data_IF_466938882595
#
_entry.id   IF_466938882595
#
_cell.length_a   1.000
_cell.length_b   1.000
_cell.length_c   1.000
_cell.angle_alpha   90.00
_cell.angle_beta   90.00
_cell.angle_gamma   90.00
#
_symmetry.space_group_name_H-M   'P 1'
#
loop_
_entity.id
_entity.type
_entity.pdbx_description
1 polymer ?
#
# COMPACT_ATOMS: atom_id res chain seq x y z
N UNK A 1 4.11 8.47 10.56
CA UNK A 1 3.53 8.25 9.64
C UNK A 1 4.53 6.71 8.98
N UNK A 2 3.58 5.96 7.92
CA UNK A 2 3.74 5.06 7.86
C UNK A 2 5.15 4.20 7.56
N UNK A 3 5.56 2.87 8.25
CA UNK A 3 6.51 2.34 7.64
C UNK A 3 6.39 1.07 7.31
N UNK A 4 7.29 0.66 6.48
CA UNK A 4 7.67 -1.05 6.26
C UNK A 4 8.68 -1.63 6.71
N UNK A 5 8.83 -2.57 7.71
CA UNK A 5 9.65 -2.75 8.08
C UNK A 5 9.72 -4.37 8.36
N UNK A 6 10.55 -5.16 8.05
CA UNK A 6 10.82 -6.94 8.09
C UNK A 6 9.18 -7.39 7.71
N UNK A 7 8.77 -6.87 6.85
CA UNK A 7 6.98 -6.97 5.81
C UNK A 7 6.42 -6.63 7.40
N UNK A 8 6.32 -5.43 8.18
CA UNK A 8 5.24 -5.15 9.06
C UNK A 8 5.30 -3.96 8.74
N UNK A 9 3.87 -3.45 7.95
CA UNK A 9 3.46 -2.24 8.16
C UNK A 9 3.15 -1.76 9.06
N UNK A 10 2.93 -0.72 9.82
CA UNK A 10 3.13 0.03 10.89
C UNK A 10 2.49 1.07 10.67
N UNK A 11 1.66 1.54 11.49
CA UNK A 11 0.64 3.10 11.15
C UNK A 11 0.87 3.93 12.54
N UNK A 12 0.22 5.25 12.48
CA UNK A 12 0.84 6.13 13.43
C UNK A 12 -0.20 6.02 14.61
N UNK A 13 -1.66 5.18 13.85
CA UNK A 13 -3.13 4.90 15.02
C UNK A 13 -2.58 3.61 15.88
N UNK A 14 -1.22 2.73 15.71
CA UNK A 14 -0.55 2.03 16.50
C UNK A 14 -1.05 0.65 15.81
N UNK A 15 -1.86 0.37 14.74
CA UNK A 15 -2.00 -0.86 14.08
C UNK A 15 -0.99 -1.30 13.42
N UNK A 16 -0.60 -2.45 13.64
CA UNK A 16 0.44 -3.48 12.69
C UNK A 16 -0.11 -4.37 11.61
N UNK A 17 -0.08 -4.42 10.93
CA UNK A 17 -0.56 -5.17 9.23
C UNK A 17 0.90 -5.72 8.97
N UNK A 18 0.63 -7.44 8.98
CA UNK A 18 1.51 -8.48 8.65
C UNK A 18 0.76 -8.59 6.96
N UNK A 19 2.41 -8.10 6.65
CA UNK A 19 2.23 -7.85 4.94
C UNK A 19 2.89 -9.51 4.60
N UNK A 20 2.69 -9.66 3.06
CA UNK A 20 3.31 -10.91 2.07
C UNK A 20 4.54 -10.59 1.69
N UNK A 21 4.85 -9.71 1.08
CA UNK A 21 5.95 -8.75 0.92
C UNK A 21 6.38 -7.99 1.24
N UNK A 22 7.03 -6.70 0.66
CA UNK A 22 7.53 -5.51 1.07
C UNK A 22 7.03 -4.16 0.33
N UNK A 23 5.80 -4.81 -0.55
CA UNK A 23 5.05 -3.61 -1.56
C UNK A 23 3.95 -3.33 -1.32
N UNK A 24 3.17 -2.31 -1.28
CA UNK A 24 2.03 -1.63 -1.49
C UNK A 24 1.74 -1.28 -2.42
N UNK A 25 0.36 -1.27 -3.09
CA UNK A 25 -0.19 -0.85 -4.13
C UNK A 25 -1.45 -0.21 -3.85
N UNK A 26 -1.89 0.87 -5.05
CA UNK A 26 -3.36 1.06 -5.28
C UNK A 26 -3.66 0.88 -6.51
N UNK A 27 -4.65 0.01 -6.84
CA UNK A 27 -5.66 -0.02 -7.97
C UNK A 27 -6.41 0.67 -8.85
N UNK A 28 -6.76 0.89 -9.93
CA UNK A 28 -7.37 1.96 -10.63
C UNK A 28 -8.56 1.84 -9.73
N UNK A 29 -9.39 0.77 -9.45
CA UNK A 29 -10.39 0.81 -8.64
C UNK A 29 -9.93 0.92 -7.10
N UNK A 30 -9.30 1.95 -6.67
CA UNK A 30 -8.98 2.01 -5.08
C UNK A 30 -8.95 1.15 -4.20
N UNK A 31 -8.88 -0.08 -4.48
CA UNK A 31 -8.39 -0.84 -3.86
C UNK A 31 -6.78 -0.82 -3.43
N UNK A 32 -6.77 -1.36 -2.29
CA UNK A 32 -5.16 -1.13 -2.04
C UNK A 32 -4.73 -3.22 -1.59
N UNK A 33 -3.79 -3.71 -2.14
CA UNK A 33 -3.02 -4.50 -2.22
C UNK A 33 -1.61 -5.12 -2.02
N UNK A 34 -1.40 -6.07 -2.05
CA UNK A 34 0.02 -6.47 -2.63
C UNK A 34 0.44 -7.85 -3.36
N UNK A 35 0.98 -7.68 -4.33
CA UNK A 35 0.98 -8.74 -5.60
C UNK A 35 0.94 -10.17 -4.85
N UNK A 36 -0.33 -10.94 -5.61
CA UNK A 36 -0.16 -12.14 -5.32
C UNK A 36 -1.44 -12.77 -3.99
N UNK A 37 -0.97 -11.32 -2.90
CA UNK A 37 -1.84 -11.18 -1.74
C UNK A 37 -3.11 -11.18 -1.97
N UNK A 38 -4.16 -11.29 -0.57
CA UNK A 38 -5.73 -10.98 -0.21
C UNK A 38 -5.23 -9.51 0.05
N UNK A 39 -6.01 -8.49 -0.66
CA UNK A 39 -6.33 -7.10 -0.56
C UNK A 39 -6.54 -7.04 0.71
N UNK A 40 -5.93 -5.57 1.36
CA UNK A 40 -5.80 -4.83 2.17
C UNK A 40 -6.80 -3.96 2.69
N UNK A 41 -7.39 -3.79 1.94
CA UNK A 41 -9.15 -2.58 1.60
C UNK A 41 -9.37 -2.94 -0.12
N UNK A 42 -10.78 -3.31 0.08
CA UNK A 42 -11.10 -3.86 -1.25
C UNK A 42 -12.58 -3.62 -1.38
N UNK A 43 -13.28 -3.93 -2.70
CA UNK A 43 -14.47 -3.86 -2.67
C UNK A 43 -15.15 -5.49 -3.87
N UNK A 44 -16.31 -5.84 -3.76
CA UNK A 44 -16.56 -6.81 -4.44
C UNK A 44 -17.92 -6.52 -4.58
N UNK A 45 -18.33 -6.40 -6.26
CA UNK A 45 -19.34 -6.77 -6.66
C UNK A 45 -20.44 -7.58 -6.21
N UNK A 46 -21.61 -7.68 -6.30
CA UNK A 46 -21.96 -8.65 -5.56
C UNK A 46 -23.39 -8.74 -7.36
N UNK A 47 -22.86 -10.08 -8.05
CA UNK A 47 -23.45 -10.52 -9.30
C UNK A 47 -24.95 -10.80 -9.17
N UNK A 48 -25.42 -11.10 -7.82
CA UNK A 48 -26.70 -11.84 -7.65
C UNK A 48 -27.92 -10.97 -7.93
N UNK A 49 -27.63 -9.51 -8.16
CA UNK A 49 -28.72 -8.85 -8.41
C UNK A 49 -29.39 -8.59 -7.81
N UNK A 50 -28.67 -8.33 -6.00
CA UNK A 50 -29.45 -7.92 -5.03
C UNK A 50 -29.60 -6.38 -5.13
N UNK A 51 -30.45 -5.46 -4.15
CA UNK A 51 -30.35 -4.15 -3.63
C UNK A 51 -29.34 -3.46 -3.16
N UNK A 52 -28.05 -4.47 -2.78
CA UNK A 52 -26.88 -4.31 -2.32
C UNK A 52 -25.61 -4.63 -3.54
N UNK A 53 -25.15 -2.88 -3.64
CA UNK A 53 -24.27 -2.84 -4.69
C UNK A 53 -23.06 -3.20 -5.05
N UNK A 54 -22.77 -4.22 -3.77
CA UNK A 54 -21.71 -4.95 -3.05
C UNK A 54 -21.02 -4.93 -2.27
N UNK A 55 -19.93 -5.77 -1.49
CA UNK A 55 -19.18 -5.83 0.01
C UNK A 55 -18.04 -5.05 0.00
N UNK A 56 -17.60 -3.95 0.81
CA UNK A 56 -16.36 -3.95 0.94
C UNK A 56 -15.42 -4.57 1.66
N UNK A 57 -14.45 -4.69 2.15
CA UNK A 57 -13.56 -5.89 2.51
C UNK A 57 -12.63 -5.00 3.56
N UNK A 58 -12.24 -5.17 4.89
CA UNK A 58 -11.58 -4.05 5.48
C UNK A 58 -11.02 -5.13 6.66
N UNK A 59 -10.39 -5.94 6.42
CA UNK A 59 -9.68 -6.97 7.43
C UNK A 59 -9.50 -6.79 8.53
N UNK A 60 -8.84 -5.56 8.43
CA UNK A 60 -7.74 -5.38 9.66
C UNK A 60 -8.15 -3.58 10.27
N UNK A 61 -9.54 -3.32 10.24
CA UNK A 61 -10.82 -2.19 10.73
C UNK A 61 -9.89 -1.18 10.27
N UNK A 62 -9.35 -0.93 9.10
CA UNK A 62 -8.69 0.80 9.09
C UNK A 62 -9.46 1.34 9.47
N UNK A 63 -9.34 2.65 9.69
CA UNK A 63 -10.40 4.13 10.06
C UNK A 63 -9.95 4.64 8.59
N UNK A 64 -10.25 5.87 8.85
CA UNK A 64 -10.37 6.85 7.31
C UNK A 64 -9.03 7.25 7.49
N UNK A 65 -8.35 7.83 8.96
CA UNK A 65 -6.93 7.95 9.29
C UNK A 65 -5.93 7.42 8.68
N UNK A 66 -5.78 5.91 8.82
CA UNK A 66 -5.17 5.29 8.47
C UNK A 66 -5.09 4.92 6.88
N UNK A 67 -6.24 5.14 6.25
CA UNK A 67 -6.13 4.89 4.99
C UNK A 67 -6.00 6.14 3.87
N UNK A 68 -6.30 7.17 4.46
CA UNK A 68 -4.58 8.62 4.33
C UNK A 68 -3.61 8.46 4.40
N UNK A 69 -3.35 7.57 5.41
CA UNK A 69 -1.58 7.54 6.01
C UNK A 69 -1.62 6.71 4.99
N UNK A 70 -1.86 5.70 4.51
CA UNK A 70 -1.55 4.77 3.36
C UNK A 70 -1.43 5.31 1.75
N UNK A 71 -1.82 6.30 1.64
CA UNK A 71 -2.52 6.80 0.69
C UNK A 71 -1.32 8.00 0.47
N UNK A 72 -0.72 8.43 1.79
CA UNK A 72 0.45 9.70 1.64
C UNK A 72 1.83 8.90 2.05
N UNK A 73 1.79 7.83 2.36
CA UNK A 73 2.51 6.73 2.37
C UNK A 73 3.22 6.34 0.63
N UNK A 74 2.10 5.78 -0.18
CA UNK A 74 2.32 5.64 -1.49
C UNK A 74 2.69 6.58 -2.09
N UNK A 75 2.15 8.12 -2.09
CA UNK A 75 2.57 9.01 -2.91
C UNK A 75 4.21 9.52 -2.16
N UNK A 76 4.37 9.20 -1.22
CA UNK A 76 5.90 9.51 -0.18
C UNK A 76 6.89 8.56 -1.62
N UNK A 77 6.58 7.29 -1.52
CA UNK A 77 7.39 6.16 -2.18
C UNK A 77 7.98 6.50 -3.75
N UNK A 78 6.85 7.24 -4.48
CA UNK A 78 6.68 7.80 -5.76
C UNK A 78 7.73 9.02 -6.15
N UNK A 79 7.18 10.08 -4.37
CA UNK A 79 8.03 11.05 -4.12
C UNK A 79 9.81 10.50 -4.46
N UNK A 80 10.09 9.73 -3.51
CA UNK A 80 11.46 9.11 -3.19
C UNK A 80 11.86 8.96 -4.71
N UNK A 81 11.35 8.07 -5.53
CA UNK A 81 11.92 7.40 -6.37
C UNK A 81 12.14 8.55 -6.88
N UNK A 82 11.06 9.31 -7.73
CA UNK A 82 11.32 10.57 -8.65
C UNK A 82 12.77 11.36 -8.28
N UNK A 83 12.55 11.79 -6.86
CA UNK A 83 14.07 12.27 -6.45
C UNK A 83 15.06 11.50 -6.78
N UNK A 84 15.28 10.40 -6.51
CA UNK A 84 16.35 9.74 -6.88
C UNK A 84 16.60 9.63 -8.48
N UNK A 85 15.76 9.25 -9.29
CA UNK A 85 15.87 9.28 -10.94
C UNK A 85 16.24 10.52 -11.28
N UNK A 86 16.18 11.89 -10.31
CA UNK A 86 16.26 13.42 -11.40
C UNK A 86 17.55 13.37 -11.05
N UNK A 87 18.45 12.74 -9.63
CA UNK A 87 19.81 12.65 -9.07
C UNK A 87 20.35 12.02 -9.90
N UNK A 88 20.28 11.01 -10.36
CA UNK A 88 20.98 9.58 -10.64
C UNK A 88 20.37 9.42 -12.01
N UNK A 89 21.14 8.54 -12.89
CA UNK A 89 21.03 7.92 -14.42
C UNK A 89 20.42 6.52 -14.13
N UNK A 90 19.58 6.80 -15.29
CA UNK A 90 18.83 5.13 -14.95
C UNK A 90 19.20 3.99 -14.71
N UNK A 91 20.43 3.93 -15.06
CA UNK A 91 21.67 2.83 -14.67
C UNK A 91 22.57 2.76 -13.14
N UNK A 92 21.87 4.14 -12.73
CA UNK A 92 22.41 4.13 -11.49
C UNK A 92 22.29 3.13 -10.27
N UNK A 93 22.92 2.01 -9.78
CA UNK A 93 21.82 1.45 -8.59
C UNK A 93 21.61 2.33 -7.39
N UNK A 94 22.04 3.58 -7.10
CA UNK A 94 21.94 4.44 -6.06
C UNK A 94 20.67 5.26 -6.38
N UNK A 95 19.89 4.56 -7.43
CA UNK A 95 18.34 5.00 -7.29
C UNK A 95 17.42 3.88 -6.62
N UNK A 96 18.48 2.85 -6.29
CA UNK A 96 17.74 2.39 -5.43
C UNK A 96 17.93 2.17 -3.45
N UNK A 97 16.62 2.02 -2.29
CA UNK A 97 17.14 1.91 -1.19
C UNK A 97 17.54 0.24 -0.87
N UNK A 98 18.58 0.45 -0.71
CA UNK A 98 19.11 -1.72 -0.99
C UNK A 98 19.13 -1.69 0.52
N UNK A 99 18.96 -1.30 1.55
CA UNK A 99 19.04 -1.40 3.06
C UNK A 99 17.39 -1.59 3.01
N UNK A 100 16.22 -0.78 2.79
CA UNK A 100 15.39 -0.81 2.92
C UNK A 100 14.68 -2.41 2.37
N UNK A 101 15.03 -3.04 1.66
CA UNK A 101 14.33 -4.11 1.09
C UNK A 101 14.56 -5.04 1.44
N UNK A 102 15.42 -5.39 2.67
CA UNK A 102 15.60 -5.95 3.37
C UNK A 102 14.85 -6.77 4.42
#
# INVERSE_FOLDING_TARGET
>A
MADIKRKTLSLTSGKHLKLYGSSLAISKSLEIGEGYAPNIFSFTEDLTGGKELGKVTNPYKLDKEDLMELADFNIQLWMNLKANLRKYSIDSPKIFNLEAGK
#
